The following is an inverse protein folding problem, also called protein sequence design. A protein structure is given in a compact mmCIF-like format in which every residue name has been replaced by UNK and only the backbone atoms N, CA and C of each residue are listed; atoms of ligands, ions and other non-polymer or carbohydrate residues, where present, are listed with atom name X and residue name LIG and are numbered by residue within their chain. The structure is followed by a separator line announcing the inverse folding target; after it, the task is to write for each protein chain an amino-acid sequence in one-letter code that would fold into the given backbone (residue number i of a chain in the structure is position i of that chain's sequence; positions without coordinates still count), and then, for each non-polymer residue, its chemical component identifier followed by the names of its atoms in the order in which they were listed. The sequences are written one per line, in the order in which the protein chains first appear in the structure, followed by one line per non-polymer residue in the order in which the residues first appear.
data_IF_884897504581
#
_entry.id   IF_884897504581
#
_cell.length_a   1.000
_cell.length_b   1.000
_cell.length_c   1.000
_cell.angle_alpha   90.00
_cell.angle_beta   90.00
_cell.angle_gamma   90.00
#
_symmetry.space_group_name_H-M   'P 1'
#
loop_
_entity.id
_entity.type
_entity.pdbx_description
1 polymer ?
#
# COMPACT_ATOMS: atom_id res chain seq x y z
N UNK A 1 -40.83 -13.27 -21.40
CA UNK A 1 -40.55 -12.70 -19.84
C UNK A 1 -39.58 -12.89 -18.69
N UNK A 2 -39.87 -14.25 -18.84
CA UNK A 2 -39.40 -14.99 -17.12
C UNK A 2 -38.18 -15.39 -17.85
N UNK A 3 -37.53 -15.41 -19.10
CA UNK A 3 -35.42 -15.67 -18.86
C UNK A 3 -35.35 -14.61 -18.80
N UNK A 4 -35.59 -12.80 -19.17
CA UNK A 4 -35.04 -11.63 -18.89
C UNK A 4 -34.92 -11.62 -17.38
N UNK A 5 -36.12 -11.38 -16.93
CA UNK A 5 -36.20 -11.53 -15.68
C UNK A 5 -35.30 -12.03 -14.39
N UNK A 6 -35.46 -13.32 -14.92
CA UNK A 6 -34.13 -14.11 -14.40
C UNK A 6 -33.03 -13.91 -14.49
N UNK A 7 -32.51 -13.49 -15.63
CA UNK A 7 -31.04 -13.31 -16.29
C UNK A 7 -30.61 -11.59 -15.68
N UNK A 8 -31.40 -10.49 -15.65
CA UNK A 8 -31.25 -9.58 -14.96
C UNK A 8 -31.25 -9.60 -13.22
N UNK A 9 -31.97 -10.37 -12.78
CA UNK A 9 -32.05 -11.02 -11.31
C UNK A 9 -30.61 -11.23 -11.17
N UNK A 10 -30.12 -12.45 -11.81
CA UNK A 10 -28.54 -13.13 -11.15
C UNK A 10 -27.68 -12.05 -11.81
N UNK A 11 -27.81 -10.75 -12.52
CA UNK A 11 -26.77 -9.46 -13.01
C UNK A 11 -26.69 -9.11 -11.35
N UNK A 12 -27.50 -8.44 -10.86
CA UNK A 12 -28.15 -7.39 -9.68
C UNK A 12 -27.77 -8.37 -8.54
N UNK A 13 -27.51 -9.78 -8.42
CA UNK A 13 -27.37 -10.57 -7.44
C UNK A 13 -25.72 -10.94 -7.65
N UNK A 14 -25.26 -10.78 -8.45
CA UNK A 14 -23.25 -9.99 -7.84
C UNK A 14 -23.33 -8.98 -6.86
N UNK A 15 -22.81 -9.93 -5.76
CA UNK A 15 -22.31 -9.50 -4.43
C UNK A 15 -21.61 -8.04 -5.30
N UNK A 16 -21.89 -6.92 -4.33
CA UNK A 16 -20.59 -6.35 -4.63
C UNK A 16 -19.61 -6.42 -3.30
N UNK A 17 -18.93 -7.26 -3.80
CA UNK A 17 -17.60 -7.65 -2.85
C UNK A 17 -16.98 -6.68 -2.82
N UNK A 18 -17.04 -5.95 -1.95
CA UNK A 18 -16.16 -5.04 -1.21
C UNK A 18 -15.13 -5.16 -0.42
N UNK A 19 -14.30 -5.63 -1.46
CA UNK A 19 -12.40 -6.04 -1.12
C UNK A 19 -11.81 -4.86 -0.47
N UNK A 20 -11.62 -5.23 0.59
CA UNK A 20 -11.05 -3.72 1.44
C UNK A 20 -9.60 -3.78 0.79
N UNK A 21 -8.98 -2.60 0.19
CA UNK A 21 -7.68 -2.55 -0.70
C UNK A 21 -6.80 -3.00 0.16
N UNK A 22 -5.61 -3.76 -0.08
CA UNK A 22 -4.44 -3.85 0.60
C UNK A 22 -3.83 -2.14 0.82
N UNK A 23 -2.66 -2.39 1.74
CA UNK A 23 -2.13 -0.81 2.16
C UNK A 23 -0.64 -0.93 2.23
N UNK A 24 0.34 0.09 2.12
CA UNK A 24 1.55 -0.10 1.94
C UNK A 24 2.07 0.97 3.48
N UNK A 25 2.78 0.43 4.51
CA UNK A 25 3.66 1.04 5.32
C UNK A 25 4.84 1.62 5.07
N UNK A 26 5.35 2.73 5.47
CA UNK A 26 6.66 3.58 5.02
C UNK A 26 6.98 3.91 6.65
N UNK A 27 8.43 2.89 6.86
CA UNK A 27 8.37 3.20 8.61
C UNK A 27 9.48 4.74 8.79
N UNK A 28 9.44 5.09 10.16
CA UNK A 28 10.33 6.80 10.14
C UNK A 28 11.79 6.45 10.21
N UNK A 29 12.23 7.72 9.75
CA UNK A 29 13.74 7.73 10.56
C UNK A 29 14.32 6.60 11.45
N UNK A 30 15.45 5.89 11.06
CA UNK A 30 16.39 5.23 11.89
C UNK A 30 15.90 4.01 12.44
N UNK A 31 14.50 3.77 11.64
CA UNK A 31 13.84 2.52 11.88
C UNK A 31 14.08 1.45 10.33
N UNK A 32 13.11 0.02 10.37
CA UNK A 32 13.57 -0.49 8.95
C UNK A 32 12.07 -1.52 9.29
N UNK A 33 11.61 -2.31 8.05
CA UNK A 33 10.61 -3.15 8.48
C UNK A 33 10.81 -4.03 9.19
N UNK A 34 11.76 -4.68 9.42
CA UNK A 34 12.03 -5.68 9.92
C UNK A 34 12.07 -5.84 11.57
N UNK A 35 12.32 -4.48 12.03
CA UNK A 35 12.00 -3.99 13.23
C UNK A 35 10.97 -4.70 14.49
N UNK A 36 11.03 -4.71 15.04
CA UNK A 36 10.21 -5.41 15.79
C UNK A 36 8.26 -4.31 15.72
N UNK A 37 8.84 -3.44 16.20
CA UNK A 37 7.80 -2.34 16.13
C UNK A 37 7.08 -2.15 14.85
N UNK A 38 7.89 -2.11 13.46
CA UNK A 38 7.31 -1.77 12.43
C UNK A 38 6.25 -2.95 12.08
N UNK A 39 7.05 -4.09 11.95
CA UNK A 39 6.42 -5.74 11.63
C UNK A 39 5.15 -5.84 12.25
N UNK A 40 5.03 -5.37 13.91
CA UNK A 40 3.97 -5.52 14.59
C UNK A 40 3.19 -4.56 14.52
N UNK A 41 3.31 -3.23 14.12
CA UNK A 41 1.95 -2.56 13.62
C UNK A 41 1.35 -2.81 12.12
N UNK A 42 2.09 -3.54 11.02
CA UNK A 42 1.72 -3.77 10.21
C UNK A 42 0.64 -4.82 10.18
N UNK A 43 1.25 -5.67 10.81
CA UNK A 43 0.62 -6.96 11.32
C UNK A 43 -0.74 -6.48 11.91
N UNK A 44 -0.98 -5.95 12.91
CA UNK A 44 -1.91 -4.92 13.68
C UNK A 44 -2.90 -4.45 12.54
N UNK A 45 -2.49 -3.97 11.69
CA UNK A 45 -3.29 -2.89 10.95
C UNK A 45 -3.69 -3.95 10.13
N UNK A 46 -3.31 -5.00 10.04
CA UNK A 46 -4.19 -6.11 8.92
C UNK A 46 -4.69 -7.00 9.18
N UNK A 47 -4.69 -7.24 10.54
CA UNK A 47 -5.64 -7.87 11.46
C UNK A 47 -7.01 -7.14 11.79
N UNK A 48 -6.87 -5.90 12.20
CA UNK A 48 -7.66 -4.71 12.92
C UNK A 48 -8.61 -4.69 11.18
N UNK A 49 -7.89 -4.49 10.05
CA UNK A 49 -8.79 -3.68 8.75
C UNK A 49 -8.83 -5.04 7.95
N UNK A 50 -8.58 -6.03 7.95
CA UNK A 50 -8.92 -7.80 7.63
C UNK A 50 -8.52 -7.35 6.02
N UNK A 51 -7.23 -6.27 6.02
CA UNK A 51 -6.79 -6.05 4.22
C UNK A 51 -5.39 -6.62 4.53
N UNK A 52 -4.91 -7.27 3.47
CA UNK A 52 -3.25 -6.95 3.63
C UNK A 52 -2.15 -5.97 3.52
N UNK A 53 -1.15 -5.77 4.53
CA UNK A 53 -0.74 -5.08 4.42
C UNK A 53 1.04 -4.79 4.44
N UNK A 54 1.94 -4.54 3.74
CA UNK A 54 3.14 -4.13 2.83
C UNK A 54 3.60 -3.44 3.88
N UNK A 55 4.80 -3.67 4.37
CA UNK A 55 6.05 -2.55 4.94
C UNK A 55 6.97 -2.56 3.69
N UNK A 56 7.19 -1.26 2.67
CA UNK A 56 7.89 -1.10 1.99
C UNK A 56 9.40 -1.06 2.66
N UNK A 57 10.21 -1.89 2.43
CA UNK A 57 12.16 -1.08 3.05
C UNK A 57 12.44 -0.58 1.72
N UNK A 58 13.06 0.55 2.20
CA UNK A 58 13.89 1.37 1.17
C UNK A 58 15.38 1.45 1.65
N UNK A 59 16.25 1.11 0.48
CA UNK A 59 17.48 0.35 0.65
C UNK A 59 17.92 -0.25 1.86
N UNK A 60 18.85 0.21 2.70
CA UNK A 60 19.52 -0.44 4.01
C UNK A 60 18.25 -0.25 5.24
N UNK A 61 17.50 0.09 4.81
CA UNK A 61 15.94 0.97 6.17
C UNK A 61 16.86 1.80 6.72
N UNK A 62 16.92 1.42 8.17
CA UNK A 62 17.68 2.63 9.58
C UNK A 62 18.87 3.14 8.47
N UNK A 63 19.67 3.31 8.19
CA UNK A 63 20.73 4.07 7.45
C UNK A 63 20.68 4.58 6.33
N UNK A 64 19.69 4.08 5.53
CA UNK A 64 19.47 4.85 4.27
C UNK A 64 18.57 6.28 4.86
N UNK A 65 17.35 5.61 5.44
CA UNK A 65 16.31 7.12 6.39
C UNK A 65 17.34 8.36 6.86
N UNK A 66 18.70 8.36 7.32
CA UNK A 66 19.38 9.05 7.73
C UNK A 66 19.99 9.89 6.39
N UNK A 67 20.83 8.87 5.24
CA UNK A 67 21.50 9.47 4.31
C UNK A 67 20.78 9.42 2.99
N UNK A 68 20.04 8.33 2.42
CA UNK A 68 19.84 8.88 1.21
C UNK A 68 18.41 9.71 1.07
N UNK A 69 19.08 10.90 -0.05
CA UNK A 69 17.90 12.26 -0.35
C UNK A 69 16.38 11.18 -0.69
N UNK A 70 15.00 11.88 -0.51
CA UNK A 70 13.89 11.40 -0.55
C UNK A 70 13.40 11.48 -1.54
N UNK A 71 14.31 12.35 -2.94
CA UNK A 71 13.57 11.60 -4.06
C UNK A 71 14.38 10.50 -4.47
N UNK A 72 14.97 9.91 -3.91
CA UNK A 72 15.95 8.27 -4.43
C UNK A 72 15.30 7.48 -3.39
N UNK A 73 14.80 7.71 -2.58
CA UNK A 73 14.04 6.86 -1.26
C UNK A 73 12.40 6.38 -2.14
N UNK A 74 11.65 7.68 -2.82
CA UNK A 74 10.19 7.98 -3.77
C UNK A 74 10.64 7.25 -4.73
N UNK A 75 11.55 7.14 -5.60
CA UNK A 75 11.91 6.54 -6.93
C UNK A 75 11.96 4.98 -6.53
N UNK A 76 12.63 4.52 -5.33
CA UNK A 76 12.53 2.97 -4.90
C UNK A 76 11.04 2.54 -4.72
N UNK A 77 10.44 3.65 -3.78
CA UNK A 77 9.15 3.26 -3.10
C UNK A 77 8.37 3.15 -4.45
N UNK A 78 8.46 3.85 -5.39
CA UNK A 78 7.79 3.90 -6.82
C UNK A 78 7.87 2.44 -7.33
N UNK A 79 9.63 1.76 -7.65
CA UNK A 79 9.47 0.94 -8.20
C UNK A 79 9.11 -0.46 -7.53
N UNK A 80 9.11 -0.34 -6.14
CA UNK A 80 7.91 -1.75 -5.44
C UNK A 80 6.85 -1.95 -5.74
N UNK A 81 6.24 -0.83 -5.09
CA UNK A 81 4.98 -0.91 -5.38
C UNK A 81 4.51 -1.08 -6.78
N UNK A 82 4.91 -0.75 -7.51
CA UNK A 82 4.80 -1.79 -9.13
C UNK A 82 5.14 -2.84 -8.84
N UNK A 83 6.41 -3.45 -8.12
CA UNK A 83 6.36 -5.07 -8.03
C UNK A 83 5.38 -6.06 -7.67
N UNK A 84 3.93 -5.41 -6.60
CA UNK A 84 3.50 -6.10 -5.79
C UNK A 84 2.12 -5.83 -6.68
N UNK A 85 2.16 -7.22 -7.29
CA UNK A 85 0.24 -6.91 -8.04
C UNK A 85 -0.76 -7.07 -6.76
N UNK A 86 -1.12 -7.34 -5.90
CA UNK A 86 -1.65 -7.04 -5.07
C UNK A 86 -2.08 -5.59 -5.53
N UNK A 87 -1.13 -4.20 -5.57
CA UNK A 87 -1.57 -3.39 -5.41
C UNK A 87 -2.06 -2.80 -6.47
N UNK A 88 -2.00 -3.40 -7.53
CA UNK A 88 -2.62 -2.94 -8.92
C UNK A 88 -4.31 -2.46 -9.44
N UNK A 89 -4.89 -2.93 -8.09
CA UNK A 89 -6.40 -2.10 -8.38
C UNK A 89 -6.29 -0.89 -7.50
N UNK A 90 -5.50 -1.00 -6.83
CA UNK A 90 -5.06 0.57 -5.56
C UNK A 90 -4.94 -0.04 -4.32
N UNK A 91 -4.51 1.22 -3.87
CA UNK A 91 -4.29 0.99 -1.89
C UNK A 91 -4.11 2.03 -1.40
N UNK A 92 -3.43 1.90 -0.03
CA UNK A 92 -3.85 3.16 0.88
C UNK A 92 -2.08 3.10 1.34
N UNK A 93 -1.59 4.09 1.85
CA UNK A 93 -0.96 4.61 2.21
C UNK A 93 -0.46 5.11 3.38
N UNK A 94 0.49 4.44 4.51
CA UNK A 94 0.39 4.66 6.45
C UNK A 94 1.77 4.80 6.14
N UNK A 95 2.06 6.27 6.21
CA UNK A 95 3.38 6.78 6.60
C UNK A 95 3.64 7.33 8.31
N UNK A 96 4.62 6.43 8.91
CA UNK A 96 5.14 6.88 10.00
C UNK A 96 6.47 7.98 10.22
N UNK A 97 5.82 9.24 10.97
CA UNK A 97 6.97 10.16 11.07
C UNK A 97 7.54 10.58 9.62
N UNK A 98 8.93 10.29 9.05
CA UNK A 98 9.30 10.29 7.57
C UNK A 98 8.83 9.55 6.61
N UNK A 99 8.52 8.40 6.81
CA UNK A 99 7.83 7.66 6.06
C UNK A 99 6.78 8.77 5.32
N UNK A 100 6.29 9.40 5.73
CA UNK A 100 5.08 10.09 5.43
C UNK A 100 5.42 11.17 4.28
N UNK A 101 6.73 11.72 3.91
CA UNK A 101 7.57 12.46 2.81
C UNK A 101 7.44 11.51 1.68
N UNK A 102 8.05 10.06 2.33
CA UNK A 102 8.22 9.16 1.00
C UNK A 102 6.62 8.57 0.43
N UNK A 103 5.72 8.84 1.05
CA UNK A 103 4.59 8.39 0.95
C UNK A 103 3.82 9.56 0.42
N UNK A 104 3.81 10.70 0.23
CA UNK A 104 3.69 11.57 0.02
C UNK A 104 4.24 12.19 -1.78
N UNK A 105 5.76 11.88 -1.35
CA UNK A 105 6.31 11.83 -2.81
C UNK A 105 6.14 10.78 -3.70
N UNK A 106 5.22 9.29 -3.39
CA UNK A 106 4.87 8.49 -4.19
C UNK A 106 4.01 8.79 -4.53
N UNK A 107 3.04 9.49 -3.97
CA UNK A 107 1.94 10.16 -4.76
C UNK A 107 2.04 11.32 -5.59
N UNK A 108 2.74 12.09 -5.22
CA UNK A 108 3.38 13.40 -6.12
C UNK A 108 4.16 12.98 -7.35
N UNK A 109 5.34 12.11 -7.45
CA UNK A 109 6.22 11.98 -8.19
C UNK A 109 5.84 10.40 -9.45
N UNK A 110 5.09 9.34 -8.66
CA UNK A 110 5.11 8.18 -8.89
C UNK A 110 4.25 7.99 -10.13
N UNK A 111 4.39 8.58 -11.07
CA UNK A 111 3.23 9.07 -12.12
C UNK A 111 2.30 7.52 -13.07
N UNK A 112 2.93 6.38 -12.93
CA UNK A 112 3.09 5.45 -13.56
C UNK A 112 2.72 4.49 -12.62
N UNK A 113 2.87 4.90 -11.01
CA UNK A 113 1.99 3.56 -10.39
C UNK A 113 1.12 3.44 -9.84
N UNK A 114 0.82 1.86 -9.04
CA UNK A 114 -0.96 1.78 -9.16
C UNK A 114 -1.77 2.76 -8.29
N UNK A 115 -2.92 2.80 -8.36
CA UNK A 115 -3.64 4.03 -7.80
C UNK A 115 -3.88 4.22 -6.38
N UNK A 116 -3.48 5.04 -5.63
CA UNK A 116 -3.39 4.98 -4.51
C UNK A 116 -5.08 5.84 -3.75
N UNK A 117 -5.82 5.35 -2.98
CA UNK A 117 -7.11 5.40 -2.63
C UNK A 117 -7.30 6.39 -1.38
#
# INVERSE_FOLDING_TARGET
MNFMLIFTLILTLQSINTYSLPFVVFHGISDKCSNEGVSYFTELLSNWSGSPGYCIEIGNGEWDSWFMPFTKQVDIACDKVKEIDELSEGYHIIGLSQGNMVGRGLVELCSDGPPVS
#
